data_IF_534759361448
#
_entry.id   IF_534759361448
#
_cell.length_a   1.000
_cell.length_b   1.000
_cell.length_c   1.000
_cell.angle_alpha   90.00
_cell.angle_beta   90.00
_cell.angle_gamma   90.00
#
_symmetry.space_group_name_H-M   'P 1'
#
loop_
_entity.id
_entity.type
_entity.pdbx_description
1 polymer ?
#
# COMPACT_ATOMS: atom_id res chain seq x y z
N UNK A 1 69.52 2.60 31.50
CA UNK A 1 68.45 1.91 32.42
C UNK A 1 67.38 2.48 32.29
N UNK A 2 66.63 2.44 31.58
CA UNK A 2 65.39 3.26 32.08
C UNK A 2 64.29 2.97 33.34
N UNK A 3 63.95 3.69 33.89
CA UNK A 3 63.36 3.14 35.23
C UNK A 3 61.94 2.61 35.15
N UNK A 4 61.61 1.34 35.26
CA UNK A 4 60.37 0.86 35.05
C UNK A 4 59.04 1.35 34.66
N UNK A 5 58.87 2.91 35.74
CA UNK A 5 57.96 3.64 35.74
C UNK A 5 57.87 4.45 34.32
N UNK A 6 58.72 4.71 33.78
CA UNK A 6 58.58 5.82 32.42
C UNK A 6 58.09 4.81 31.34
N UNK A 7 57.65 3.61 30.86
CA UNK A 7 57.27 2.57 29.90
C UNK A 7 55.99 2.64 30.47
N UNK A 8 55.59 2.40 31.72
CA UNK A 8 54.44 2.27 32.62
C UNK A 8 53.48 3.23 32.22
N UNK A 9 54.14 4.64 32.56
CA UNK A 9 53.34 5.80 32.13
C UNK A 9 53.09 6.03 31.13
N UNK A 10 54.21 6.02 29.84
CA UNK A 10 53.50 5.87 28.30
C UNK A 10 52.33 4.57 27.88
N UNK A 11 52.54 3.67 28.59
CA UNK A 11 51.07 2.53 28.08
C UNK A 11 50.04 3.24 29.21
N UNK A 12 50.47 3.87 30.15
CA UNK A 12 49.07 4.50 30.86
C UNK A 12 48.46 5.68 29.80
N UNK A 13 48.98 6.18 29.36
CA UNK A 13 48.51 7.48 28.85
C UNK A 13 48.12 6.69 27.30
N UNK A 14 48.46 5.81 26.79
CA UNK A 14 47.73 5.10 25.48
C UNK A 14 46.66 4.61 25.59
N UNK A 15 46.34 3.76 27.10
CA UNK A 15 45.19 3.66 27.14
C UNK A 15 44.12 4.55 27.76
N UNK A 16 44.41 5.80 28.16
CA UNK A 16 43.28 6.79 28.80
C UNK A 16 43.45 7.59 27.19
N UNK A 17 44.17 7.43 26.26
CA UNK A 17 43.76 8.52 25.04
C UNK A 17 42.77 7.24 24.18
N UNK A 18 42.75 6.07 24.11
CA UNK A 18 41.91 5.24 24.28
C UNK A 18 40.59 4.94 24.84
N UNK A 19 40.99 5.36 25.83
CA UNK A 19 39.54 5.33 26.58
C UNK A 19 38.69 7.03 26.39
N UNK A 20 38.94 7.75 25.45
CA UNK A 20 38.36 8.86 24.98
C UNK A 20 36.99 8.51 24.22
N UNK A 21 35.78 8.87 24.61
CA UNK A 21 34.79 8.32 23.98
C UNK A 21 34.82 9.63 22.48
N UNK A 22 35.20 8.44 21.22
CA UNK A 22 35.32 9.60 19.97
C UNK A 22 33.90 10.41 20.32
N UNK A 23 34.10 11.77 20.12
CA UNK A 23 33.27 12.49 20.45
C UNK A 23 32.60 12.78 19.13
N UNK A 24 31.83 11.18 18.96
CA UNK A 24 30.65 11.64 18.05
C UNK A 24 29.55 12.59 18.04
N UNK A 25 30.42 13.59 16.65
CA UNK A 25 29.01 14.57 16.84
C UNK A 25 28.00 13.46 16.70
N UNK A 26 27.32 13.89 17.08
CA UNK A 26 25.58 13.14 17.11
C UNK A 26 25.16 14.17 16.38
N UNK A 27 25.04 14.23 15.28
CA UNK A 27 23.66 15.14 14.45
C UNK A 27 23.07 14.13 15.09
N UNK A 28 22.12 14.71 15.77
CA UNK A 28 19.92 14.30 16.46
C UNK A 28 19.80 13.78 15.22
N UNK A 29 19.50 12.84 13.89
CA UNK A 29 18.65 12.26 13.60
C UNK A 29 18.32 11.10 14.64
N UNK A 30 17.08 10.65 15.18
CA UNK A 30 16.53 10.32 15.98
C UNK A 30 16.91 8.51 15.39
N UNK A 31 17.33 7.82 16.85
CA UNK A 31 18.20 6.35 16.92
C UNK A 31 17.89 5.30 16.59
N UNK A 32 17.19 5.48 15.63
CA UNK A 32 16.69 4.49 14.35
C UNK A 32 17.53 3.28 13.80
N UNK A 33 17.54 1.79 13.39
CA UNK A 33 18.87 1.41 13.25
C UNK A 33 17.98 0.42 12.01
N UNK A 34 18.82 0.21 11.34
CA UNK A 34 18.36 -0.85 9.76
C UNK A 34 18.81 -2.03 10.39
N UNK A 35 17.78 -3.24 10.36
CA UNK A 35 18.57 -4.52 10.23
C UNK A 35 18.24 -5.39 9.03
N UNK A 36 18.91 -5.87 8.39
CA UNK A 36 18.94 -6.60 7.09
C UNK A 36 18.07 -8.04 7.69
N UNK A 37 17.07 -8.34 7.17
CA UNK A 37 16.23 -9.33 7.69
C UNK A 37 16.44 -10.72 6.83
N UNK A 38 15.92 -10.45 5.59
CA UNK A 38 16.22 -11.58 4.35
C UNK A 38 17.05 -10.91 3.21
N UNK A 39 17.55 -11.20 2.57
CA UNK A 39 18.24 -10.72 1.27
C UNK A 39 17.88 -10.34 0.00
N UNK A 40 16.41 -11.83 -0.14
CA UNK A 40 15.45 -11.48 -0.61
C UNK A 40 14.11 -12.26 0.06
N UNK A 41 13.07 -12.00 -0.82
CA UNK A 41 12.26 -12.56 -0.64
C UNK A 41 11.47 -13.83 -2.14
N UNK A 42 12.17 -13.05 -3.07
CA UNK A 42 12.46 -14.29 -4.41
C UNK A 42 11.45 -13.10 -5.34
N UNK A 43 10.77 -12.17 -4.75
CA UNK A 43 9.51 -11.27 -5.49
C UNK A 43 10.10 -9.98 -5.27
N UNK A 44 9.76 -8.66 -6.09
CA UNK A 44 9.00 -7.32 -5.98
C UNK A 44 7.82 -7.10 -5.22
N UNK A 45 8.20 -6.33 -3.75
CA UNK A 45 7.16 -6.24 -3.53
C UNK A 45 6.59 -5.00 -3.51
N UNK A 46 6.02 -4.78 -5.09
CA UNK A 46 5.13 -3.87 -5.47
C UNK A 46 3.93 -3.50 -4.46
N UNK A 47 3.26 -4.42 -4.04
CA UNK A 47 2.32 -4.41 -3.24
C UNK A 47 2.62 -5.38 -1.74
N UNK A 48 2.60 -4.66 -0.35
CA UNK A 48 2.59 -5.52 1.00
C UNK A 48 1.35 -4.94 1.52
N UNK A 49 1.10 -5.99 2.65
CA UNK A 49 0.29 -5.74 3.89
C UNK A 49 0.12 -6.17 4.64
N UNK A 50 0.65 -5.95 6.08
CA UNK A 50 0.77 -6.49 7.39
C UNK A 50 -0.46 -6.88 7.72
N UNK A 51 -0.95 -8.15 8.30
CA UNK A 51 -1.76 -8.73 8.98
C UNK A 51 -2.21 -8.58 10.42
N UNK A 52 -3.13 -9.02 10.61
CA UNK A 52 -3.50 -8.97 12.42
C UNK A 52 -2.06 -10.11 13.29
N UNK A 53 -1.51 -10.99 12.54
CA UNK A 53 -0.68 -11.76 12.78
C UNK A 53 0.54 -11.99 12.73
N UNK A 54 1.12 -10.98 12.43
CA UNK A 54 2.49 -10.75 12.12
C UNK A 54 3.14 -11.37 11.25
N UNK A 55 2.21 -11.48 9.86
CA UNK A 55 2.53 -11.87 8.68
C UNK A 55 2.34 -10.81 7.53
N UNK A 56 3.34 -10.59 6.83
CA UNK A 56 3.12 -9.77 5.86
C UNK A 56 2.92 -10.40 4.42
N UNK A 57 1.73 -9.62 3.42
CA UNK A 57 1.55 -10.69 2.46
C UNK A 57 2.25 -9.72 1.71
N UNK A 58 3.37 -10.25 0.57
CA UNK A 58 3.63 -9.10 -0.34
C UNK A 58 3.35 -9.58 -2.09
N UNK A 59 3.13 -9.25 -3.01
CA UNK A 59 2.91 -9.76 -4.10
C UNK A 59 3.17 -8.33 -5.56
N UNK A 60 3.99 -9.44 -6.61
CA UNK A 60 4.23 -8.51 -8.11
C UNK A 60 3.05 -8.99 -8.74
N UNK A 61 3.44 -8.47 -10.00
CA UNK A 61 2.85 -8.56 -11.24
C UNK A 61 2.87 -9.49 -12.04
N UNK A 62 2.44 -10.39 -12.63
CA UNK A 62 2.62 -11.79 -13.47
C UNK A 62 3.19 -11.40 -14.93
N UNK A 63 2.93 -10.43 -15.22
CA UNK A 63 3.08 -10.51 -16.53
C UNK A 63 4.18 -9.49 -17.33
N UNK A 64 5.55 -9.68 -15.92
CA UNK A 64 6.80 -9.55 -16.07
C UNK A 64 7.96 -10.22 -16.54
N UNK A 65 7.41 -11.40 -16.66
CA UNK A 65 8.40 -13.03 -16.66
C UNK A 65 8.49 -13.17 -15.59
N UNK A 66 9.56 -14.65 -15.35
CA UNK A 66 9.51 -15.13 -14.16
C UNK A 66 10.28 -14.81 -12.66
N UNK A 67 9.66 -14.92 -12.02
CA UNK A 67 10.06 -14.60 -10.37
C UNK A 67 11.13 -15.40 -9.72
N UNK A 68 12.32 -14.85 -8.43
CA UNK A 68 12.80 -15.74 -8.44
C UNK A 68 12.75 -16.92 -6.87
N UNK A 69 11.56 -17.45 -6.82
CA UNK A 69 11.13 -17.93 -5.97
C UNK A 69 9.87 -18.75 -6.91
N UNK A 70 10.01 -20.25 -6.79
CA UNK A 70 9.54 -21.43 -6.95
C UNK A 70 8.31 -21.75 -6.33
N UNK A 71 7.37 -22.00 -6.83
CA UNK A 71 5.92 -22.69 -6.47
C UNK A 71 6.55 -23.77 -5.75
N UNK A 72 6.28 -24.46 -4.77
CA UNK A 72 6.23 -25.79 -4.04
C UNK A 72 5.50 -26.85 -4.66
N UNK A 73 6.07 -28.39 -4.96
CA UNK A 73 5.21 -29.11 -5.28
C UNK A 73 4.91 -29.38 -7.21
N UNK A 74 5.92 -28.53 -7.68
CA UNK A 74 6.03 -28.60 -9.03
C UNK A 74 4.68 -28.09 -9.84
N UNK A 75 4.24 -27.41 -9.05
CA UNK A 75 2.66 -26.20 -9.49
C UNK A 75 3.19 -25.51 -9.95
N UNK A 76 2.55 -25.16 -11.38
CA UNK A 76 2.73 -23.44 -12.16
C UNK A 76 1.43 -23.25 -12.42
N UNK A 77 1.15 -21.86 -12.26
CA UNK A 77 0.15 -21.33 -12.74
C UNK A 77 0.04 -21.35 -14.56
N UNK A 78 -1.15 -21.67 -14.87
CA UNK A 78 -1.28 -21.79 -16.25
C UNK A 78 -2.12 -20.80 -16.69
N UNK A 79 -2.13 -20.04 -17.84
CA UNK A 79 -2.81 -18.73 -18.02
C UNK A 79 -2.51 -18.02 -19.36
N UNK A 80 -3.42 -19.00 -20.30
CA UNK A 80 -3.19 -18.45 -21.78
C UNK A 80 -3.03 -16.73 -22.36
N UNK A 81 -4.00 -16.02 -21.44
CA UNK A 81 -3.80 -14.67 -21.39
C UNK A 81 -2.86 -13.55 -21.09
N UNK A 82 -1.72 -14.55 -20.37
CA UNK A 82 -0.63 -14.12 -19.72
C UNK A 82 0.34 -13.53 -21.12
N UNK A 83 0.46 -11.88 -20.96
CA UNK A 83 1.67 -11.75 -21.66
C UNK A 83 2.99 -12.28 -21.94
N UNK A 84 3.45 -12.54 -20.31
CA UNK A 84 5.00 -12.67 -20.49
C UNK A 84 4.86 -14.62 -20.50
N UNK A 85 4.70 -15.09 -19.94
CA UNK A 85 4.75 -16.48 -19.21
C UNK A 85 3.11 -17.07 -19.43
N UNK A 86 2.64 -17.55 -19.92
CA UNK A 86 1.13 -18.37 -20.26
C UNK A 86 1.54 -20.14 -19.01
N UNK A 87 2.48 -20.54 -19.03
CA UNK A 87 2.84 -21.52 -17.82
C UNK A 87 3.87 -20.77 -17.04
N UNK A 88 3.60 -20.75 -16.10
CA UNK A 88 5.03 -20.29 -14.90
C UNK A 88 4.55 -20.90 -13.63
N UNK A 89 6.26 -21.72 -13.44
CA UNK A 89 6.22 -22.49 -12.08
C UNK A 89 6.92 -21.28 -11.02
N UNK A 90 7.02 -20.19 -11.09
CA UNK A 90 7.22 -18.94 -10.15
C UNK A 90 6.43 -18.44 -9.23
N UNK A 91 6.89 -18.20 -8.29
CA UNK A 91 5.57 -17.37 -7.43
C UNK A 91 5.71 -16.00 -7.50
N UNK A 92 4.74 -15.45 -7.50
CA UNK A 92 4.23 -13.67 -7.57
C UNK A 92 3.82 -13.12 -6.37
N UNK A 93 3.42 -14.16 -5.28
CA UNK A 93 3.19 -13.48 -4.11
C UNK A 93 3.93 -14.41 -2.72
N UNK A 94 4.05 -13.55 -2.07
CA UNK A 94 4.59 -14.46 -0.60
C UNK A 94 3.86 -14.13 0.33
N UNK A 95 4.15 -14.97 1.72
CA UNK A 95 3.57 -14.47 3.03
C UNK A 95 4.61 -14.55 3.57
N UNK A 96 5.50 -13.58 4.34
CA UNK A 96 6.38 -13.47 4.99
C UNK A 96 6.28 -13.42 6.85
N UNK A 97 6.51 -14.22 7.68
CA UNK A 97 6.17 -14.57 8.64
C UNK A 97 7.48 -13.59 9.53
N UNK A 98 7.23 -12.53 10.44
CA UNK A 98 7.79 -11.13 10.35
C UNK A 98 8.94 -11.89 12.10
N UNK A 99 7.90 -12.65 13.12
CA UNK A 99 8.55 -13.38 14.20
C UNK A 99 9.24 -14.62 13.39
N UNK A 100 9.22 -15.74 12.87
CA UNK A 100 10.26 -16.30 12.59
C UNK A 100 11.00 -16.23 11.29
N UNK A 101 11.31 -14.75 11.24
CA UNK A 101 12.18 -14.22 9.66
C UNK A 101 11.80 -15.23 8.48
N UNK A 102 10.75 -15.95 8.48
CA UNK A 102 10.37 -16.76 6.87
C UNK A 102 9.75 -16.41 5.85
N UNK A 103 9.82 -17.32 4.93
CA UNK A 103 8.70 -16.76 3.95
C UNK A 103 8.16 -17.91 3.49
N UNK A 104 6.47 -18.05 2.55
CA UNK A 104 6.30 -19.32 1.51
C UNK A 104 5.83 -18.90 0.61
N UNK A 105 5.28 -19.19 -0.47
CA UNK A 105 5.27 -19.15 -1.37
C UNK A 105 3.52 -19.18 -1.53
N UNK A 106 3.29 -18.31 -2.39
CA UNK A 106 1.96 -18.40 -2.46
C UNK A 106 1.54 -17.99 -4.46
N UNK A 107 0.14 -18.97 -4.36
CA UNK A 107 0.11 -18.58 -5.67
C UNK A 107 -0.99 -17.33 -6.22
N UNK A 108 -1.06 -16.39 -6.82
CA UNK A 108 -1.95 -15.72 -7.75
C UNK A 108 -1.83 -16.08 -9.30
N UNK A 109 -3.48 -16.02 -9.68
CA UNK A 109 -3.64 -16.55 -11.10
C UNK A 109 -3.75 -15.59 -11.69
N UNK A 110 -3.73 -14.41 -11.35
CA UNK A 110 -4.34 -12.94 -12.04
C UNK A 110 -3.63 -12.24 -11.91
N UNK A 111 -3.65 -10.82 -13.30
CA UNK A 111 -2.75 -9.92 -13.04
C UNK A 111 -2.92 -9.01 -11.75
N UNK A 112 -2.23 -8.48 -11.03
CA UNK A 112 -2.48 -7.68 -9.54
C UNK A 112 -1.85 -6.46 -10.24
N UNK A 113 -1.01 -5.98 -11.44
CA UNK A 113 -0.62 -5.26 -11.32
C UNK A 113 -1.29 -3.75 -11.50
N UNK A 114 -0.75 -2.83 -10.34
CA UNK A 114 -1.49 -1.64 -9.95
C UNK A 114 -3.06 -1.46 -9.86
N UNK A 115 -2.94 -2.53 -8.51
CA UNK A 115 -5.06 -3.11 -8.05
C UNK A 115 -4.57 -2.45 -6.68
N UNK A 116 -5.68 -2.64 -5.86
CA UNK A 116 -5.14 -2.07 -4.81
C UNK A 116 -6.26 -2.76 -3.64
N UNK A 117 -6.10 -3.22 -2.33
CA UNK A 117 -6.89 -3.78 -1.12
C UNK A 117 -6.78 -3.12 -0.14
N UNK A 118 -8.04 -3.98 0.81
CA UNK A 118 -7.99 -3.22 1.98
C UNK A 118 -8.08 -4.97 3.39
N UNK A 119 -7.52 -4.59 4.22
CA UNK A 119 -8.15 -5.63 5.51
C UNK A 119 -9.53 -5.16 5.73
N UNK A 120 -10.40 -6.64 5.66
CA UNK A 120 -11.73 -6.10 6.29
C UNK A 120 -12.03 -6.58 8.09
N UNK A 121 -13.24 -6.72 8.84
CA UNK A 121 -12.63 -6.92 10.12
C UNK A 121 -12.58 -8.05 10.39
N UNK A 122 -12.90 -9.35 9.78
CA UNK A 122 -12.91 -10.71 10.09
C UNK A 122 -11.41 -11.31 10.05
N UNK A 123 -10.56 -10.83 9.66
CA UNK A 123 -9.29 -11.52 9.40
C UNK A 123 -8.37 -11.19 8.06
N UNK A 124 -9.30 -10.93 6.76
CA UNK A 124 -9.26 -10.86 5.55
C UNK A 124 -8.57 -9.72 5.03
N UNK A 125 -7.75 -10.14 3.89
CA UNK A 125 -6.94 -9.22 2.81
C UNK A 125 -7.96 -9.50 1.83
N UNK A 126 -9.13 -7.92 1.38
CA UNK A 126 -9.67 -8.43 0.15
C UNK A 126 -8.89 -7.25 -0.82
N UNK A 127 -7.99 -8.06 -1.93
CA UNK A 127 -7.48 -7.25 -2.80
C UNK A 127 -8.53 -7.46 -4.28
N UNK A 128 -8.50 -5.98 -4.94
CA UNK A 128 -9.40 -6.29 -6.11
C UNK A 128 -8.66 -4.79 -7.12
N UNK A 129 -8.97 -5.69 -8.39
CA UNK A 129 -8.58 -4.82 -10.09
C UNK A 129 -7.39 -5.34 -10.12
N UNK A 130 -6.79 -4.70 -11.29
CA UNK A 130 -5.10 -5.02 -11.85
C UNK A 130 -5.45 -4.98 -13.32
N UNK A 131 -4.40 -5.71 -13.66
CA UNK A 131 -4.20 -5.13 -15.34
C UNK A 131 -4.86 -6.70 -15.85
N UNK A 132 -5.38 -6.14 -17.52
CA UNK A 132 -5.57 -7.63 -18.20
C UNK A 132 -6.66 -8.59 -17.85
N UNK A 133 -5.98 -10.01 -17.27
CA UNK A 133 -7.33 -10.76 -16.75
C UNK A 133 -8.07 -10.02 -15.03
N UNK A 134 -7.08 -9.45 -14.39
CA UNK A 134 -6.92 -8.66 -13.37
C UNK A 134 -7.99 -7.64 -13.17
N UNK A 135 -8.46 -7.12 -14.48
CA UNK A 135 -9.21 -6.00 -14.32
C UNK A 135 -10.34 -5.67 -13.39
N UNK A 136 -11.15 -7.03 -13.19
CA UNK A 136 -12.27 -7.02 -12.16
C UNK A 136 -12.33 -8.04 -11.55
N UNK A 137 -11.36 -8.51 -10.89
CA UNK A 137 -10.87 -9.43 -9.81
C UNK A 137 -11.32 -8.97 -8.39
N UNK A 138 -11.31 -9.88 -7.74
CA UNK A 138 -11.58 -10.13 -6.54
C UNK A 138 -10.86 -10.98 -5.82
N UNK A 139 -9.27 -11.01 -5.33
CA UNK A 139 -8.56 -11.80 -4.22
C UNK A 139 -8.74 -11.45 -2.99
N UNK A 140 -8.97 -12.73 -2.04
CA UNK A 140 -9.33 -12.68 -0.64
C UNK A 140 -8.49 -13.45 -0.49
N UNK A 141 -7.35 -13.37 0.46
CA UNK A 141 -6.68 -13.55 2.16
C UNK A 141 -7.08 -14.01 3.03
N UNK A 142 -7.06 -15.47 3.42
CA UNK A 142 -7.82 -15.66 4.13
C UNK A 142 -6.24 -16.27 5.53
N UNK A 143 -5.80 -15.45 6.32
CA UNK A 143 -4.51 -16.24 7.14
C UNK A 143 -5.00 -17.58 7.41
N UNK A 144 -3.78 -18.42 7.13
CA UNK A 144 -4.00 -19.80 8.35
C UNK A 144 -2.61 -20.56 7.45
N UNK A 145 -2.20 -21.83 8.12
CA UNK A 145 -1.07 -22.49 7.60
C UNK A 145 -1.20 -22.69 6.10
N UNK A 146 -1.89 -23.06 5.58
CA UNK A 146 -1.57 -23.65 4.10
C UNK A 146 -2.29 -23.17 2.79
N UNK A 147 -3.23 -21.88 3.41
CA UNK A 147 -4.16 -21.54 2.36
C UNK A 147 -3.61 -20.48 1.48
N UNK A 148 -4.11 -20.63 0.36
CA UNK A 148 -3.52 -19.20 -1.18
C UNK A 148 -4.81 -18.27 -1.34
N UNK A 149 -4.73 -17.76 -1.95
CA UNK A 149 -5.23 -16.60 -2.44
C UNK A 149 -6.62 -17.50 -3.02
N UNK A 150 -7.78 -16.61 -2.44
CA UNK A 150 -9.46 -17.21 -3.17
C UNK A 150 -9.45 -16.11 -4.45
N UNK A 151 -9.55 -16.37 -5.28
CA UNK A 151 -10.30 -15.29 -7.05
C UNK A 151 -11.10 -15.73 -6.74
N UNK A 152 -12.26 -14.41 -6.88
CA UNK A 152 -13.33 -14.28 -7.55
C UNK A 152 -13.84 -13.66 -9.07
N UNK A 153 -13.90 -14.94 -9.95
CA UNK A 153 -13.93 -14.11 -11.12
C UNK A 153 -15.51 -12.56 -11.65
N UNK A 154 -15.12 -11.80 -12.19
CA UNK A 154 -15.83 -10.62 -12.21
C UNK A 154 -16.59 -10.55 -10.69
N UNK A 155 -15.80 -10.17 -10.01
CA UNK A 155 -16.00 -10.04 -8.55
C UNK A 155 -16.79 -8.23 -8.70
N UNK A 156 -15.60 -7.50 -9.78
CA UNK A 156 -15.85 -6.15 -9.96
C UNK A 156 -16.94 -5.54 -10.83
N UNK A 157 -18.05 -4.73 -10.86
CA UNK A 157 -18.92 -3.87 -11.75
C UNK A 157 -17.68 -3.41 -12.82
N UNK A 158 -16.84 -2.03 -12.61
CA UNK A 158 -16.12 -1.73 -13.45
C UNK A 158 -14.60 -2.22 -13.33
N UNK A 159 -13.93 -2.19 -14.40
CA UNK A 159 -12.55 -2.64 -14.43
C UNK A 159 -12.01 -1.47 -13.54
N UNK A 160 -10.88 -2.12 -12.59
CA UNK A 160 -10.04 -1.13 -11.33
C UNK A 160 -8.61 -1.41 -11.86
N UNK A 161 -8.27 -0.24 -12.49
CA UNK A 161 -6.29 -0.40 -12.65
C UNK A 161 -6.47 1.29 -11.90
N UNK A 162 -5.27 0.83 -11.05
CA UNK A 162 -4.70 2.13 -10.25
C UNK A 162 -5.77 2.86 -9.49
N UNK A 163 -6.90 2.23 -8.98
CA UNK A 163 -8.14 2.24 -7.99
C UNK A 163 -7.74 2.56 -6.47
N UNK A 164 -8.60 3.07 -5.40
CA UNK A 164 -7.96 3.38 -4.03
C UNK A 164 -9.37 2.23 -3.49
N UNK A 165 -8.82 1.38 -2.52
CA UNK A 165 -9.82 0.78 -1.82
C UNK A 165 -9.49 1.75 -0.10
N UNK A 166 -10.81 1.50 0.34
CA UNK A 166 -11.29 1.62 1.97
C UNK A 166 -11.81 0.94 2.56
N UNK A 167 -11.56 0.47 4.09
CA UNK A 167 -12.76 -0.27 4.84
C UNK A 167 -14.02 0.56 5.00
N UNK A 168 -15.24 0.32 5.19
CA UNK A 168 -16.24 1.07 5.78
C UNK A 168 -16.71 0.17 6.96
N UNK A 169 -17.23 1.19 7.89
CA UNK A 169 -17.79 1.20 9.43
C UNK A 169 -18.99 -0.58 9.28
N UNK A 170 -19.72 -0.05 8.04
CA UNK A 170 -20.80 -1.91 7.73
C UNK A 170 -20.05 -2.98 7.34
N UNK A 171 -18.42 -3.28 7.46
CA UNK A 171 -18.26 -4.48 6.90
C UNK A 171 -17.68 -4.67 5.23
N UNK A 172 -18.03 -3.65 4.55
CA UNK A 172 -17.78 -3.62 3.23
C UNK A 172 -16.51 -2.53 2.91
N UNK A 173 -16.25 -2.74 1.89
CA UNK A 173 -14.58 -2.02 1.34
C UNK A 173 -15.61 -1.13 -0.01
N UNK A 174 -15.31 0.14 0.23
CA UNK A 174 -15.40 1.28 -0.95
C UNK A 174 -14.00 1.01 -1.94
N UNK A 175 -14.44 0.91 -3.38
CA UNK A 175 -13.21 1.22 -4.65
C UNK A 175 -13.42 2.04 -5.41
N UNK A 176 -12.37 3.42 -4.81
CA UNK A 176 -12.63 4.40 -5.86
C UNK A 176 -11.66 4.64 -7.17
N UNK A 177 -12.35 5.50 -7.82
CA UNK A 177 -11.85 5.31 -9.01
C UNK A 177 -11.34 4.50 -9.66
N UNK A 178 -9.71 4.50 -10.77
CA UNK A 178 -9.21 3.68 -11.57
C UNK A 178 -9.05 4.65 -12.84
N UNK A 179 -8.06 3.91 -13.65
CA UNK A 179 -7.98 4.48 -15.05
C UNK A 179 -9.63 4.58 -16.20
N UNK A 180 -9.53 5.91 -16.33
CA UNK A 180 -11.42 6.02 -17.10
C UNK A 180 -12.21 5.84 -16.34
N UNK A 181 -12.20 4.98 -15.17
CA UNK A 181 -13.17 5.32 -13.83
C UNK A 181 -13.79 6.39 -13.28
N UNK A 182 -14.57 6.99 -13.28
CA UNK A 182 -15.33 8.65 -12.72
C UNK A 182 -15.99 7.57 -11.32
N UNK A 183 -16.07 6.68 -10.94
CA UNK A 183 -16.95 6.07 -10.53
C UNK A 183 -16.68 5.68 -8.94
N UNK A 184 -17.49 4.61 -8.13
CA UNK A 184 -16.79 4.16 -6.89
C UNK A 184 -18.06 3.16 -7.13
N UNK A 185 -17.43 1.99 -6.34
CA UNK A 185 -18.50 0.15 -5.75
C UNK A 185 -18.14 -0.18 -4.33
N UNK A 186 -18.49 -1.11 -4.16
CA UNK A 186 -18.91 -1.57 -3.11
C UNK A 186 -18.09 -3.37 -2.87
N UNK A 187 -17.47 -3.95 -2.15
CA UNK A 187 -17.28 -4.90 -2.14
C UNK A 187 -17.41 -5.49 -0.63
N UNK A 188 -18.19 -6.89 0.35
CA UNK A 188 -19.34 -7.43 -0.99
C UNK A 188 -20.58 -6.66 -1.50
N UNK A 189 -21.11 -7.46 -2.57
CA UNK A 189 -22.04 -6.37 -3.60
C UNK A 189 -23.38 -6.94 -2.60
N UNK A 190 -24.25 -6.06 -2.52
CA UNK A 190 -25.32 -6.38 -1.82
C UNK A 190 -26.11 -6.20 -2.80
N UNK A 191 -26.27 -5.52 -3.93
CA UNK A 191 -27.07 -5.40 -5.29
C UNK A 191 -25.97 -6.39 -6.21
N UNK A 192 -26.45 -6.67 -7.33
CA UNK A 192 -25.88 -7.74 -8.66
C UNK A 192 -25.25 -6.01 -9.23
N UNK A 193 -25.28 -5.17 -9.69
CA UNK A 193 -24.80 -4.51 -10.26
C UNK A 193 -24.71 -2.66 -9.82
N UNK A 194 -23.98 -2.42 -9.18
CA UNK A 194 -24.19 -0.77 -9.17
C UNK A 194 -21.96 -0.09 -8.80
N UNK A 195 -21.79 -0.28 -9.68
CA UNK A 195 -20.96 1.78 -10.14
C UNK A 195 -21.65 2.86 -9.55
N UNK A 196 -21.65 3.39 -9.00
CA UNK A 196 -21.82 4.63 -8.61
C UNK A 196 -21.29 5.99 -8.90
N UNK A 197 -21.87 6.95 -9.63
CA UNK A 197 -21.12 8.24 -10.62
C UNK A 197 -20.37 9.04 -9.26
N UNK A 198 -19.32 9.21 -9.09
CA UNK A 198 -18.43 10.38 -8.81
C UNK A 198 -17.67 11.77 -9.34
N UNK A 199 -18.64 12.43 -10.02
CA UNK A 199 -18.37 13.57 -10.90
C UNK A 199 -17.00 14.25 -10.55
N UNK A 200 -16.56 13.91 -9.10
CA UNK A 200 -15.38 15.02 -8.21
C UNK A 200 -13.97 14.14 -9.60
N UNK A 201 -14.07 12.85 -9.06
CA UNK A 201 -13.15 12.30 -10.58
C UNK A 201 -13.31 12.73 -11.54
N UNK A 202 -13.81 12.79 -12.48
CA UNK A 202 -14.20 13.72 -13.56
C UNK A 202 -13.45 15.45 -13.50
N UNK A 203 -13.97 16.05 -12.70
CA UNK A 203 -13.58 17.18 -12.41
C UNK A 203 -11.74 17.18 -11.75
N UNK A 204 -11.68 16.82 -11.71
CA UNK A 204 -9.89 17.05 -10.57
C UNK A 204 -9.13 16.06 -11.92
N UNK A 205 -9.92 15.07 -13.03
CA UNK A 205 -8.48 14.77 -14.05
C UNK A 205 -8.49 15.38 -15.76
N UNK A 206 -7.03 16.23 -15.27
CA UNK A 206 -6.76 16.84 -16.75
C UNK A 206 -6.46 15.47 -17.93
N UNK A 207 -7.46 16.17 -18.83
CA UNK A 207 -7.69 15.40 -20.15
C UNK A 207 -6.04 15.30 -20.81
N UNK A 208 -5.70 13.92 -20.58
CA UNK A 208 -4.87 13.11 -21.54
C UNK A 208 -3.60 13.38 -20.39
N UNK A 209 -3.43 13.18 -19.23
CA UNK A 209 -2.51 13.20 -18.06
C UNK A 209 -2.80 12.32 -17.09
N UNK A 210 -3.49 11.90 -16.68
CA UNK A 210 -4.64 10.94 -15.78
C UNK A 210 -3.42 11.60 -14.31
N UNK A 211 -3.71 12.32 -14.25
CA UNK A 211 -3.41 13.08 -12.61
C UNK A 211 -4.10 12.93 -11.63
N UNK A 212 -5.00 12.00 -11.65
CA UNK A 212 -5.98 11.37 -10.16
C UNK A 212 -6.16 10.03 -9.93
N UNK A 213 -5.41 9.53 -10.20
CA UNK A 213 -4.95 7.86 -10.39
C UNK A 213 -4.59 7.93 -8.47
N UNK A 214 -5.07 6.40 -8.09
CA UNK A 214 -4.97 6.16 -6.68
C UNK A 214 -5.11 7.60 -5.62
N UNK A 215 -6.63 8.10 -5.51
CA UNK A 215 -7.29 9.23 -4.61
C UNK A 215 -6.91 8.71 -3.42
N UNK A 216 -6.60 9.67 -3.13
CA UNK A 216 -6.52 9.48 -1.40
C UNK A 216 -7.81 9.34 -0.68
N UNK A 217 -7.85 8.33 -0.02
CA UNK A 217 -9.33 8.44 0.80
C UNK A 217 -8.91 7.97 1.82
N UNK A 218 -9.98 8.75 2.79
CA UNK A 218 -9.84 8.30 4.74
C UNK A 218 -11.51 8.18 4.77
N UNK A 219 -11.43 7.34 5.69
CA UNK A 219 -13.22 7.49 6.41
C UNK A 219 -12.92 8.57 7.88
N UNK A 220 -13.24 9.65 7.84
CA UNK A 220 -14.10 10.33 8.90
C UNK A 220 -14.19 10.32 10.03
N UNK A 221 -14.30 10.86 11.24
CA UNK A 221 -14.92 10.51 12.44
C UNK A 221 -16.51 10.98 13.02
N UNK A 222 -17.19 11.68 11.46
CA UNK A 222 -18.08 11.69 11.67
C UNK A 222 -19.09 10.25 10.31
N UNK A 223 -17.90 9.48 10.05
CA UNK A 223 -18.15 8.40 9.04
C UNK A 223 -18.43 8.93 7.53
N UNK A 224 -18.36 9.72 7.37
CA UNK A 224 -18.15 10.68 5.79
C UNK A 224 -16.93 9.88 5.28
N UNK A 225 -16.71 10.70 4.10
CA UNK A 225 -14.93 10.06 3.38
C UNK A 225 -14.32 11.61 2.69
N UNK A 226 -13.32 11.46 3.52
CA UNK A 226 -12.10 12.29 2.80
C UNK A 226 -11.90 11.71 1.67
N UNK A 227 -12.19 12.68 0.73
CA UNK A 227 -10.88 12.04 -0.24
C UNK A 227 -10.59 12.96 -1.35
N UNK A 228 -9.32 12.89 -1.91
CA UNK A 228 -8.48 13.66 -2.14
C UNK A 228 -8.00 13.28 -3.38
N UNK A 229 -7.90 13.80 -4.35
CA UNK A 229 -7.31 13.63 -5.77
C UNK A 229 -6.73 14.66 -6.80
N UNK A 230 -5.57 14.10 -7.65
CA UNK A 230 -5.07 15.51 -7.84
C UNK A 230 -4.38 16.50 -7.19
N UNK A 231 -5.52 17.84 -6.59
CA UNK A 231 -4.90 19.08 -6.03
C UNK A 231 -5.76 19.48 -4.96
N UNK A 232 -7.25 18.58 -5.28
CA UNK A 232 -8.74 18.63 -4.87
C UNK A 232 -9.04 17.84 -3.84
N UNK A 233 -9.53 18.21 -2.60
CA UNK A 233 -10.62 17.29 -1.94
C UNK A 233 -11.74 18.00 -1.70
N UNK A 234 -12.45 16.48 -1.38
CA UNK A 234 -13.85 16.68 -0.72
C UNK A 234 -14.06 15.70 0.38
N UNK A 235 -15.12 16.27 1.63
CA UNK A 235 -15.65 15.24 2.61
C UNK A 235 -17.05 14.83 1.79
N UNK A 236 -17.50 13.78 1.18
CA UNK A 236 -18.36 12.84 1.34
C UNK A 236 -19.12 11.72 1.75
N UNK A 237 -20.28 12.25 1.15
CA UNK A 237 -21.27 11.11 2.03
C UNK A 237 -21.53 10.07 0.45
N UNK A 238 -21.29 8.94 0.94
CA UNK A 238 -21.22 8.29 0.20
C UNK A 238 -22.65 7.25 0.33
N UNK A 239 -23.18 7.12 0.99
CA UNK A 239 -24.11 6.29 1.64
C UNK A 239 -25.58 7.10 0.70
N UNK A 240 -25.94 8.56 0.93
CA UNK A 240 -26.31 9.07 0.23
C UNK A 240 -26.03 9.89 -1.35
N UNK A 241 -24.43 9.69 -1.85
CA UNK A 241 -24.08 10.09 -2.68
C UNK A 241 -23.56 11.56 -2.94
N UNK A 242 -23.25 12.35 -1.68
CA UNK A 242 -23.50 14.14 -2.02
C UNK A 242 -22.01 14.48 -1.07
N UNK A 243 -21.66 15.26 -2.19
CA UNK A 243 -20.37 16.36 -1.75
C UNK A 243 -21.10 17.02 -0.47
N UNK A 244 -20.73 16.87 1.09
CA UNK A 244 -21.00 17.26 2.41
C UNK A 244 -20.02 19.08 2.40
N UNK A 245 -18.82 18.74 1.74
CA UNK A 245 -17.98 19.81 1.57
C UNK A 245 -16.57 19.74 0.87
N UNK A 246 -16.74 20.63 0.07
CA UNK A 246 -15.19 20.79 -1.22
C UNK A 246 -14.03 21.77 0.11
N UNK A 247 -12.71 21.07 0.02
CA UNK A 247 -11.93 21.62 0.72
C UNK A 247 -11.38 22.53 -0.30
N UNK A 248 -10.29 23.64 0.02
CA UNK A 248 -9.61 24.70 -0.87
C UNK A 248 -8.68 23.76 -1.31
N UNK A 249 -8.40 23.99 -2.74
CA UNK A 249 -7.33 23.43 -3.52
C UNK A 249 -5.80 23.65 -3.12
N UNK A 250 -5.07 22.90 -3.30
CA UNK A 250 -3.69 23.10 -2.38
C UNK A 250 -3.06 24.09 -3.73
N UNK A 251 -2.10 25.17 -2.66
CA UNK A 251 -1.12 25.79 -3.20
C UNK A 251 -0.42 26.09 -4.06
N UNK A 252 -0.38 26.31 -5.48
CA UNK A 252 0.68 25.74 -6.75
C UNK A 252 -0.11 25.35 -7.83
N UNK A 253 -0.93 24.07 -7.05
CA UNK A 253 -1.92 23.75 -8.61
C UNK A 253 -1.35 22.58 -8.49
N UNK A 254 -0.56 21.88 -8.58
CA UNK A 254 0.38 20.76 -8.70
C UNK A 254 -0.14 19.69 -8.40
N UNK A 255 -0.07 18.68 -9.06
CA UNK A 255 -1.12 17.25 -8.57
C UNK A 255 -0.40 16.31 -7.19
N UNK A 256 -1.16 16.32 -6.35
CA UNK A 256 -0.15 15.04 -5.56
C UNK A 256 -0.43 13.52 -5.96
N UNK A 257 -1.68 13.28 -6.31
CA UNK A 257 -2.04 11.42 -7.27
C UNK A 257 -1.08 10.93 -7.71
N UNK A 258 -1.23 10.05 -8.32
CA UNK A 258 0.03 9.11 -9.48
C UNK A 258 -0.70 10.28 -10.76
N UNK A 259 0.28 10.55 -11.42
CA UNK A 259 1.49 9.97 -11.58
C UNK A 259 2.80 10.91 -10.74
N UNK A 260 1.77 12.20 -10.55
CA UNK A 260 2.90 12.79 -9.55
C UNK A 260 3.49 12.56 -8.16
N UNK A 261 2.51 11.18 -7.68
CA UNK A 261 3.16 10.49 -6.28
C UNK A 261 3.74 11.35 -5.52
N UNK A 262 2.35 11.98 -4.86
CA UNK A 262 2.59 12.40 -3.34
C UNK A 262 1.79 11.35 -2.43
N UNK A 263 1.79 11.65 -1.36
CA UNK A 263 1.33 10.52 -0.01
C UNK A 263 0.73 11.36 0.68
N UNK A 264 0.32 10.79 1.48
CA UNK A 264 -1.41 11.18 2.29
C UNK A 264 -1.32 10.17 3.57
N UNK A 265 -1.95 11.30 4.65
CA UNK A 265 -1.38 9.88 5.81
C UNK A 265 -2.74 10.70 7.21
N UNK A 266 -3.40 9.90 7.55
CA UNK A 266 -4.47 10.50 8.64
C UNK A 266 -3.65 10.33 9.27
N UNK A 267 -3.61 11.37 10.16
CA UNK A 267 -2.70 12.08 11.71
C UNK A 267 -3.29 10.85 13.20
N UNK A 268 -2.71 10.47 14.02
CA UNK A 268 -3.43 10.11 14.77
C UNK A 268 -4.13 10.58 15.99
N UNK A 269 -5.88 10.21 15.53
CA UNK A 269 -6.86 10.69 16.61
C UNK A 269 -6.52 10.92 17.74
N UNK A 270 -6.46 12.11 18.52
CA UNK A 270 -5.91 12.93 19.22
C UNK A 270 -7.61 12.96 20.20
N UNK A 271 -7.15 13.20 21.85
CA UNK A 271 -8.47 13.25 23.04
C UNK A 271 -9.55 12.70 22.48
N UNK A 272 -9.70 11.25 22.17
CA UNK A 272 -10.71 10.47 21.87
C UNK A 272 -12.14 10.19 22.60
N UNK A 273 -12.00 11.29 24.24
CA UNK A 273 -12.89 11.27 25.02
C UNK A 273 -13.74 12.52 24.83
N UNK A 274 -13.56 13.16 24.05
CA UNK A 274 -13.74 14.84 23.75
C UNK A 274 -15.40 14.83 23.07
N UNK A 275 -15.74 15.49 23.54
CA UNK A 275 -17.31 15.42 22.33
C UNK A 275 -17.67 15.85 21.19
N UNK A 276 -16.44 16.43 20.98
CA UNK A 276 -15.90 16.49 19.07
C UNK A 276 -14.45 15.91 19.09
N UNK A 277 -14.76 15.36 18.28
CA UNK A 277 -13.04 14.72 17.68
C UNK A 277 -12.91 15.05 16.42
N UNK A 278 -11.43 15.67 16.12
CA UNK A 278 -10.67 16.25 15.00
C UNK A 278 -9.86 14.95 14.29
N UNK A 279 -10.01 15.06 12.95
CA UNK A 279 -9.05 14.26 12.11
C UNK A 279 -8.16 15.12 11.45
N UNK A 280 -7.14 14.21 11.08
CA UNK A 280 -6.17 15.75 10.29
C UNK A 280 -5.63 14.67 9.21
N UNK A 281 -5.94 15.44 8.10
CA UNK A 281 -4.95 14.21 7.15
C UNK A 281 -3.77 15.34 6.53
N UNK A 282 -2.77 14.63 6.84
CA UNK A 282 -1.22 15.43 5.81
C UNK A 282 -1.07 14.81 4.64
N UNK A 283 -1.31 15.71 3.51
CA UNK A 283 -0.96 15.08 1.81
C UNK A 283 0.50 16.55 2.23
N UNK A 284 1.65 15.07 1.23
CA UNK A 284 2.90 15.86 1.37
C UNK A 284 3.51 15.30 0.04
N UNK A 285 4.56 15.74 -0.66
CA UNK A 285 5.31 15.32 -2.02
C UNK A 285 4.93 15.50 -3.17
N UNK A 286 5.07 14.61 -3.69
CA UNK A 286 4.25 14.91 -4.97
C UNK A 286 5.27 15.42 -6.29
N UNK A 287 5.49 15.56 -8.14
CA UNK A 287 5.80 15.87 -8.55
C UNK A 287 5.20 16.82 -9.36
N UNK A 288 6.04 18.42 -9.83
CA UNK A 288 4.81 19.26 -11.11
C UNK A 288 3.98 18.40 -11.95
N UNK A 289 3.38 19.38 -12.56
CA UNK A 289 2.98 18.66 -13.89
C UNK A 289 3.53 17.98 -15.07
N UNK A 290 3.49 16.79 -15.49
CA UNK A 290 4.34 16.76 -16.54
C UNK A 290 5.78 15.98 -16.35
N UNK A 291 6.04 15.33 -15.16
CA UNK A 291 7.58 15.10 -14.93
C UNK A 291 7.65 13.37 -14.60
N UNK A 292 7.03 12.91 -15.75
CA UNK A 292 7.00 11.28 -15.57
C UNK A 292 7.34 10.97 -17.58
#
# INVERSE_FOLDING_TARGET
MASPSFIFSILLLHLLFASLPNRRTLTFAADGSWQLLQKSVGISAMHMQLLRNDRVIMFDRTDFGPSNLLLPNGKCRNDPTDTALQVDCTAHSVEYDVFANKFRALTVQTDVWCSSGAIMPDGNLFQTGGFNDGERRVRVFSPCRTCDWNEIPNGLTAKRWYASNHILPDGRQIIVGGRGQFNYEFIPKNIVSNKINLPFLSETNDKGIENNLYPFVFLNVDGNLFIFANNQAILFDYVNNIVVKKYPMIPGGEPRSYPSTGSAVLLPLKNLKAAAIEAEVLVCGGAPKGSY
#
